data_IF_427128201577
#
_entry.id   IF_427128201577
#
_cell.length_a   1.000
_cell.length_b   1.000
_cell.length_c   1.000
_cell.angle_alpha   90.00
_cell.angle_beta   90.00
_cell.angle_gamma   90.00
#
_symmetry.space_group_name_H-M   'P 1'
#
loop_
_entity.id
_entity.type
_entity.pdbx_description
1 polymer ?
#
# COMPACT_ATOMS: atom_id res chain seq x y z
N UNK A 1 9.13 13.14 -8.56
CA UNK A 1 8.12 13.17 -7.30
C UNK A 1 8.47 13.66 -5.47
N UNK A 2 7.85 14.62 -5.02
CA UNK A 2 7.92 14.80 -4.03
C UNK A 2 7.49 13.29 -3.40
N UNK A 3 7.09 12.98 -2.14
CA UNK A 3 6.64 11.86 -1.38
C UNK A 3 5.17 12.00 -1.07
N UNK A 4 4.39 11.05 -1.17
CA UNK A 4 2.97 10.75 -1.16
C UNK A 4 2.05 9.73 -0.75
N UNK A 5 1.25 10.10 0.12
CA UNK A 5 0.50 8.55 -0.17
C UNK A 5 -0.22 8.20 -1.36
N UNK A 6 0.01 6.53 -1.16
CA UNK A 6 -0.22 5.85 -1.54
C UNK A 6 -1.67 5.54 -2.12
N UNK A 7 -2.55 5.58 -2.61
CA UNK A 7 -4.17 5.18 -2.78
C UNK A 7 -4.25 3.56 -3.19
N UNK A 8 -5.42 3.33 -2.36
CA UNK A 8 -5.60 1.83 -2.46
C UNK A 8 -5.52 1.19 -3.66
N UNK A 9 -6.11 2.02 -5.17
CA UNK A 9 -6.06 1.36 -6.23
C UNK A 9 -4.83 1.70 -6.79
N UNK A 10 -4.20 1.63 -6.71
CA UNK A 10 -2.68 1.62 -6.57
C UNK A 10 -2.13 0.89 -6.24
N UNK A 11 -1.84 0.39 -4.98
CA UNK A 11 -1.72 -0.83 -3.99
C UNK A 11 -2.43 -1.70 -4.75
N UNK A 12 -3.53 -1.99 -4.90
CA UNK A 12 -4.34 -3.35 -5.40
C UNK A 12 -3.98 -3.23 -6.83
N UNK A 13 -3.63 -2.47 -7.83
CA UNK A 13 -2.74 -2.76 -9.27
C UNK A 13 -1.54 -2.92 -8.88
N UNK A 14 -0.51 -3.22 -7.85
CA UNK A 14 0.83 -3.25 -7.45
C UNK A 14 0.57 -4.20 -7.28
N UNK A 15 -0.15 -5.05 -6.08
CA UNK A 15 -0.62 -6.50 -5.85
C UNK A 15 -0.91 -7.53 -7.05
N UNK A 16 -1.60 -7.34 -7.62
CA UNK A 16 -1.77 -7.99 -9.20
C UNK A 16 -0.33 -8.20 -9.71
N UNK A 17 0.53 -6.93 -9.55
CA UNK A 17 1.47 -7.01 -10.55
C UNK A 17 1.44 -6.71 -11.80
N UNK A 18 0.83 -5.38 -11.90
CA UNK A 18 0.42 -4.57 -12.72
C UNK A 18 1.84 -3.62 -13.38
N UNK A 19 2.11 -4.15 -14.66
CA UNK A 19 3.39 -4.10 -15.32
C UNK A 19 3.81 -2.66 -15.10
N UNK A 20 2.98 -1.52 -15.11
CA UNK A 20 3.31 -0.29 -15.12
C UNK A 20 3.13 0.73 -13.82
N UNK A 21 2.26 -0.36 -12.70
CA UNK A 21 2.36 0.47 -12.05
C UNK A 21 3.73 0.07 -11.03
N UNK A 22 4.38 -1.43 -11.15
CA UNK A 22 5.19 -2.31 -10.87
C UNK A 22 6.45 -0.93 -10.93
N UNK A 23 6.55 -0.78 -12.14
CA UNK A 23 8.22 -0.22 -12.91
C UNK A 23 8.01 1.27 -12.25
N UNK A 24 6.51 2.09 -11.93
CA UNK A 24 6.38 3.24 -11.24
C UNK A 24 6.94 3.10 -9.63
N UNK A 25 6.69 2.00 -8.68
CA UNK A 25 6.98 1.87 -7.66
C UNK A 25 8.20 1.39 -7.87
N UNK A 26 9.06 0.92 -8.65
CA UNK A 26 10.35 0.56 -8.26
C UNK A 26 11.20 2.18 -8.39
N UNK A 27 10.77 3.05 -9.42
CA UNK A 27 11.18 4.20 -9.56
C UNK A 27 10.78 5.12 -8.68
N UNK A 28 10.33 5.12 -7.96
CA UNK A 28 9.71 5.30 -6.63
C UNK A 28 10.29 5.42 -5.54
N UNK A 29 10.45 3.68 -5.30
CA UNK A 29 11.42 3.48 -4.21
C UNK A 29 13.04 3.84 -4.52
N UNK A 30 13.36 3.80 -5.49
CA UNK A 30 14.36 3.93 -5.97
C UNK A 30 15.23 5.69 -5.26
N UNK A 31 13.74 6.45 -5.11
CA UNK A 31 14.47 7.86 -4.55
C UNK A 31 14.09 8.41 -3.31
N UNK A 32 12.80 7.28 -2.86
CA UNK A 32 11.95 7.85 -1.58
C UNK A 32 12.12 6.93 -0.57
N UNK A 33 13.25 5.07 -0.77
CA UNK A 33 13.08 4.36 -0.05
C UNK A 33 11.76 3.68 0.73
N UNK A 34 10.90 4.40 0.89
CA UNK A 34 9.88 3.61 1.42
C UNK A 34 8.53 4.25 0.95
N UNK A 35 7.64 3.50 0.93
CA UNK A 35 5.97 4.19 0.70
C UNK A 35 5.35 4.52 2.01
N UNK A 36 4.51 5.66 1.66
CA UNK A 36 3.32 6.19 2.69
C UNK A 36 2.18 5.69 2.44
N UNK A 37 1.62 4.78 3.41
CA UNK A 37 0.18 4.89 2.78
C UNK A 37 -0.79 5.61 4.21
N UNK A 38 -2.23 5.55 3.90
CA UNK A 38 -2.91 6.30 4.96
C UNK A 38 -3.45 4.84 5.43
N UNK A 39 -3.83 5.03 7.17
CA UNK A 39 -4.42 4.40 7.87
C UNK A 39 -5.87 4.06 7.43
N UNK A 40 -6.63 4.55 6.99
CA UNK A 40 -7.30 4.42 6.03
C UNK A 40 -7.86 3.33 5.07
N UNK A 41 -6.66 3.84 4.43
CA UNK A 41 -6.12 2.95 3.24
C UNK A 41 -5.99 1.38 3.45
N UNK A 42 -4.80 1.33 4.37
CA UNK A 42 -4.62 0.02 5.51
C UNK A 42 -6.22 -0.92 6.09
N UNK A 43 -6.80 0.02 6.57
CA UNK A 43 -8.22 -0.56 6.88
C UNK A 43 -8.62 -0.80 5.63
N UNK A 44 -9.52 -0.17 4.73
CA UNK A 44 -9.53 -0.72 3.33
C UNK A 44 -8.97 -2.06 2.59
N UNK A 45 -7.97 -2.12 2.64
CA UNK A 45 -7.21 -3.58 2.47
C UNK A 45 -7.58 -4.09 2.62
N UNK A 46 -7.31 -4.41 4.35
CA UNK A 46 -7.65 -5.36 5.14
C UNK A 46 -9.09 -5.96 5.23
N UNK A 47 -9.96 -4.57 5.32
CA UNK A 47 -11.37 -5.08 5.49
C UNK A 47 -12.03 -6.14 3.75
N UNK A 48 -11.09 -5.63 2.95
CA UNK A 48 -11.46 -6.33 1.18
C UNK A 48 -10.87 -7.99 1.47
N UNK A 49 -9.99 -8.02 1.97
CA UNK A 49 -9.07 -9.40 2.00
C UNK A 49 -9.64 -10.20 2.74
N UNK A 50 -10.21 -9.65 4.14
CA UNK A 50 -11.01 -10.31 5.22
C UNK A 50 -11.78 -11.14 4.47
N UNK A 51 -13.19 -10.44 3.46
CA UNK A 51 -14.27 -10.69 2.58
C UNK A 51 -13.99 -11.38 1.96
N UNK A 52 -13.09 -11.87 1.10
CA UNK A 52 -12.79 -12.88 0.44
C UNK A 52 -11.62 -13.99 0.86
N UNK A 53 -11.70 -13.91 2.54
CA UNK A 53 -10.78 -15.25 3.30
C UNK A 53 -9.42 -15.63 2.60
N UNK A 54 -8.67 -14.05 1.90
CA UNK A 54 -7.61 -14.11 1.09
C UNK A 54 -6.64 -14.09 2.26
N UNK A 55 -6.49 -15.59 2.80
CA UNK A 55 -5.11 -15.42 3.55
C UNK A 55 -3.65 -15.12 3.27
N UNK A 56 -3.42 -15.90 2.33
CA UNK A 56 -1.62 -15.29 1.66
C UNK A 56 -1.40 -14.06 1.52
N UNK A 57 -2.66 -13.41 0.63
CA UNK A 57 -3.02 -11.64 0.13
C UNK A 57 -2.56 -11.22 1.73
N UNK A 58 -3.09 -11.28 2.26
CA UNK A 58 -3.14 -10.77 3.81
C UNK A 58 -1.88 -10.44 4.47
N UNK A 59 -1.33 -11.69 4.67
CA UNK A 59 -0.23 -11.88 4.53
C UNK A 59 1.09 -10.99 4.23
N UNK A 60 0.91 -10.96 2.62
CA UNK A 60 1.67 -10.62 1.84
C UNK A 60 1.87 -8.98 1.86
N UNK A 61 0.33 -8.75 2.25
CA UNK A 61 -0.22 -7.13 2.44
C UNK A 61 0.41 -6.68 4.04
N UNK A 62 0.55 -7.45 5.00
CA UNK A 62 1.03 -7.09 6.54
C UNK A 62 2.32 -7.07 6.06
N UNK A 63 3.31 -7.80 5.67
CA UNK A 63 4.42 -8.08 5.36
C UNK A 63 4.72 -6.70 4.62
N UNK A 64 4.53 -6.28 3.49
CA UNK A 64 4.81 -5.27 2.89
C UNK A 64 4.31 -4.01 4.07
N UNK A 65 3.30 -3.72 4.77
CA UNK A 65 3.06 -2.79 5.79
C UNK A 65 4.21 -2.47 6.87
N UNK A 66 4.78 -3.59 6.94
CA UNK A 66 5.92 -3.82 7.98
C UNK A 66 7.16 -3.07 7.55
N UNK A 67 7.25 -3.36 6.10
CA UNK A 67 8.57 -2.69 5.30
C UNK A 67 8.16 -1.05 5.43
N UNK A 68 6.88 -0.47 5.34
CA UNK A 68 6.81 0.53 4.32
C UNK A 68 6.02 1.16 5.83
N UNK A 69 5.67 2.80 5.59
CA UNK A 69 4.97 3.52 6.81
C UNK A 69 3.68 3.83 6.46
N UNK A 70 2.96 3.15 7.47
CA UNK A 70 1.57 3.98 7.96
C UNK A 70 1.26 5.00 8.17
N UNK A 71 0.50 6.21 7.79
CA UNK A 71 0.59 7.29 8.13
C UNK A 71 -0.80 7.60 8.89
N UNK A 72 -1.23 8.17 10.17
CA UNK A 72 -2.69 8.51 10.34
C UNK A 72 -2.37 9.86 9.77
N UNK A 73 -3.71 10.33 9.41
CA UNK A 73 -4.55 11.52 8.66
C UNK A 73 -3.71 12.62 9.85
N UNK A 74 -3.00 13.85 9.21
CA UNK A 74 -2.41 14.68 9.88
C UNK A 74 -3.43 15.40 11.10
N UNK A 75 -4.62 15.53 10.64
CA UNK A 75 -5.69 15.34 11.67
C UNK A 75 -6.43 14.58 12.16
N UNK A 76 -6.36 14.00 13.02
CA UNK A 76 -6.97 13.02 13.87
C UNK A 76 -8.17 13.40 14.33
N UNK A 77 -9.41 12.58 14.85
CA UNK A 77 -10.78 13.16 15.06
C UNK A 77 -10.62 14.28 15.99
#
# INVERSE_FOLDING_TARGET
MKPSLIDTDILSMFFRRHSQVTARFAAYLARHKKIDISIITYYEIISGLRHVDAHKKTAAFLEFVSLNRVLRSPNGP
#
